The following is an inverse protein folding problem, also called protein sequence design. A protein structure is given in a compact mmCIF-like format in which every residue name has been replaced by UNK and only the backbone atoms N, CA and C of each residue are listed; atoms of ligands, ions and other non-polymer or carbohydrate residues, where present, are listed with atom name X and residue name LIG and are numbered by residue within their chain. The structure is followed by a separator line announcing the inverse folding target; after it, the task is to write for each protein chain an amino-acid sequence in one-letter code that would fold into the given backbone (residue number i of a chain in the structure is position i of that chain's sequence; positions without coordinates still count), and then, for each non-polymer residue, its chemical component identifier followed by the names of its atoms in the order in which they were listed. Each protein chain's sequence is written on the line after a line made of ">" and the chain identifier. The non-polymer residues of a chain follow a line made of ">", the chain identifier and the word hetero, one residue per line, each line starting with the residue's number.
data_IF_888994040791
#
_entry.id   IF_888994040791
#
_cell.length_a   1.000
_cell.length_b   1.000
_cell.length_c   1.000
_cell.angle_alpha   90.00
_cell.angle_beta   90.00
_cell.angle_gamma   90.00
#
_symmetry.space_group_name_H-M   'P 1'
#
loop_
_entity.id
_entity.type
_entity.pdbx_description
1 polymer ?
#
# COMPACT_ATOMS: atom_id res chain seq x y z
N UNK A 1 11.23 -52.36 -39.44
CA UNK A 1 10.37 -51.58 -38.62
C UNK A 1 9.93 -52.53 -37.53
N UNK A 2 9.74 -52.04 -36.02
CA UNK A 2 9.63 -52.82 -34.63
C UNK A 2 8.10 -52.48 -34.39
N UNK A 3 6.85 -53.50 -34.78
CA UNK A 3 5.71 -53.02 -34.97
C UNK A 3 5.21 -53.48 -33.26
N UNK A 4 5.90 -53.36 -32.65
CA UNK A 4 5.60 -53.73 -30.51
C UNK A 4 6.08 -53.00 -29.92
N UNK A 5 6.24 -53.78 -28.75
CA UNK A 5 7.03 -52.90 -27.47
C UNK A 5 8.74 -52.77 -27.50
N UNK A 6 9.20 -52.21 -27.43
CA UNK A 6 10.60 -52.22 -26.81
C UNK A 6 11.47 -52.52 -25.62
N UNK A 7 11.58 -53.39 -25.00
CA UNK A 7 11.97 -53.90 -23.30
C UNK A 7 13.46 -53.77 -23.50
N UNK A 8 14.11 -53.42 -22.87
CA UNK A 8 15.80 -53.03 -22.32
C UNK A 8 15.31 -53.50 -20.84
N UNK A 9 16.64 -54.24 -20.32
CA UNK A 9 17.16 -53.99 -19.09
C UNK A 9 18.07 -53.20 -18.72
N UNK A 10 18.56 -52.72 -19.66
CA UNK A 10 19.83 -51.33 -19.33
C UNK A 10 19.53 -50.42 -19.98
N UNK A 11 20.23 -49.25 -20.52
CA UNK A 11 19.45 -47.96 -20.58
C UNK A 11 19.34 -48.37 -21.75
N UNK A 12 18.75 -47.19 -22.63
CA UNK A 12 18.53 -46.78 -24.11
C UNK A 12 19.12 -45.79 -24.48
N UNK A 13 19.86 -45.77 -25.50
CA UNK A 13 20.69 -45.17 -25.99
C UNK A 13 20.73 -45.02 -27.44
N UNK A 14 20.39 -43.49 -27.69
CA UNK A 14 19.91 -43.10 -28.60
C UNK A 14 21.15 -41.83 -29.36
N UNK A 15 21.73 -42.60 -30.75
CA UNK A 15 23.00 -41.25 -31.02
C UNK A 15 22.50 -40.39 -32.24
N UNK A 16 21.22 -40.38 -31.92
CA UNK A 16 20.85 -39.48 -33.10
C UNK A 16 19.30 -38.94 -32.91
N UNK A 17 18.30 -38.28 -33.78
CA UNK A 17 17.16 -37.50 -33.48
C UNK A 17 16.13 -38.31 -32.69
N UNK A 18 15.19 -38.44 -32.00
CA UNK A 18 14.19 -39.54 -31.43
C UNK A 18 13.14 -38.45 -31.78
N UNK A 19 11.68 -38.99 -32.67
CA UNK A 19 10.64 -38.48 -32.62
C UNK A 19 9.63 -38.94 -31.69
N UNK A 20 8.73 -38.35 -30.80
CA UNK A 20 8.35 -39.69 -29.80
C UNK A 20 6.76 -38.71 -29.71
N UNK A 21 5.99 -39.50 -30.20
CA UNK A 21 4.20 -39.22 -31.08
C UNK A 21 4.63 -38.81 -32.05
N UNK A 22 3.50 -39.44 -32.91
CA UNK A 22 3.58 -38.68 -34.51
C UNK A 22 1.70 -38.39 -34.97
N UNK A 23 0.89 -38.39 -33.96
CA UNK A 23 -0.11 -37.85 -33.98
C UNK A 23 -0.61 -36.69 -32.71
N UNK A 24 -1.75 -36.43 -33.34
CA UNK A 24 -2.09 -35.55 -31.48
C UNK A 24 -2.44 -35.97 -30.59
N UNK A 25 -3.14 -37.48 -30.79
CA UNK A 25 -3.74 -38.32 -29.51
C UNK A 25 -2.84 -39.09 -28.88
N UNK A 26 -1.24 -39.00 -29.16
CA UNK A 26 0.29 -39.42 -28.51
C UNK A 26 0.45 -38.80 -27.17
N UNK A 27 0.68 -39.50 -26.34
CA UNK A 27 0.87 -39.20 -24.78
C UNK A 27 2.20 -39.78 -24.93
N UNK A 28 3.15 -39.17 -24.13
CA UNK A 28 4.99 -39.25 -23.68
C UNK A 28 4.80 -39.39 -22.04
N UNK A 29 4.96 -40.88 -21.87
CA UNK A 29 5.20 -41.12 -20.33
C UNK A 29 6.52 -41.30 -19.75
N UNK A 30 7.13 -40.61 -18.81
CA UNK A 30 8.30 -41.22 -18.44
C UNK A 30 8.29 -41.20 -16.75
N UNK A 31 8.33 -42.73 -16.31
CA UNK A 31 8.32 -42.91 -14.98
C UNK A 31 9.26 -42.84 -14.05
N UNK A 32 10.38 -42.37 -14.65
CA UNK A 32 11.68 -42.09 -13.96
C UNK A 32 11.47 -40.53 -12.74
N UNK A 33 12.04 -40.95 -11.78
CA UNK A 33 12.20 -39.87 -10.76
C UNK A 33 12.49 -38.25 -10.87
N UNK A 34 13.17 -38.30 -12.18
CA UNK A 34 13.43 -37.20 -12.59
C UNK A 34 14.20 -37.42 -13.90
N UNK A 35 13.97 -36.06 -14.78
CA UNK A 35 14.40 -35.53 -16.27
C UNK A 35 15.68 -34.98 -16.25
N UNK A 36 16.71 -35.26 -16.68
CA UNK A 36 17.86 -34.70 -16.77
C UNK A 36 18.19 -34.40 -18.24
N UNK A 37 18.44 -32.59 -18.53
CA UNK A 37 18.43 -32.17 -20.35
C UNK A 37 19.50 -30.82 -19.50
N UNK A 38 20.67 -31.78 -19.92
CA UNK A 38 22.10 -30.85 -19.67
C UNK A 38 22.13 -29.67 -20.48
N UNK A 39 21.94 -29.82 -21.66
CA UNK A 39 21.70 -29.09 -22.76
C UNK A 39 20.52 -27.95 -22.55
N UNK A 40 19.51 -27.49 -21.49
CA UNK A 40 18.33 -27.44 -21.33
C UNK A 40 17.17 -28.10 -22.56
N UNK A 41 15.82 -27.68 -22.62
CA UNK A 41 14.85 -27.54 -22.98
C UNK A 41 14.55 -26.34 -23.80
N UNK A 42 13.88 -26.65 -25.25
CA UNK A 42 12.76 -25.37 -25.84
C UNK A 42 11.68 -25.75 -26.03
N UNK A 43 10.51 -25.69 -25.02
CA UNK A 43 9.42 -26.25 -25.89
C UNK A 43 8.95 -25.11 -26.84
N UNK A 44 8.30 -25.84 -28.18
CA UNK A 44 7.82 -24.33 -29.23
C UNK A 44 8.17 -23.31 -29.10
N UNK A 45 9.64 -23.35 -29.43
CA UNK A 45 10.81 -21.86 -29.98
C UNK A 45 10.56 -20.90 -29.23
N UNK A 46 10.65 -20.94 -28.13
CA UNK A 46 10.76 -19.92 -26.72
C UNK A 46 9.41 -20.12 -26.33
N UNK A 47 8.68 -20.84 -26.37
CA UNK A 47 7.31 -20.46 -25.46
C UNK A 47 7.65 -21.18 -23.95
N UNK A 48 7.99 -22.26 -23.97
CA UNK A 48 8.84 -22.60 -22.16
C UNK A 48 10.50 -23.03 -22.34
N UNK A 49 11.36 -22.45 -21.78
CA UNK A 49 12.84 -22.99 -21.68
C UNK A 49 13.28 -22.53 -20.43
N UNK A 50 13.94 -24.39 -20.68
CA UNK A 50 14.87 -24.11 -19.18
C UNK A 50 16.43 -23.83 -20.14
N UNK A 51 16.93 -22.90 -19.50
CA UNK A 51 18.63 -22.68 -19.83
C UNK A 51 19.00 -23.63 -18.78
N UNK A 52 20.26 -24.20 -18.50
CA UNK A 52 20.45 -25.18 -17.87
C UNK A 52 21.80 -24.67 -17.57
N UNK A 53 22.20 -24.34 -18.82
CA UNK A 53 23.44 -23.65 -18.56
C UNK A 53 23.82 -22.14 -17.70
N UNK A 54 22.78 -21.84 -17.41
CA UNK A 54 22.69 -20.49 -16.71
C UNK A 54 21.44 -20.74 -15.24
N UNK A 55 21.13 -21.78 -15.24
CA UNK A 55 19.90 -22.15 -13.97
C UNK A 55 18.65 -20.87 -14.23
N UNK A 56 18.37 -20.93 -15.39
CA UNK A 56 17.26 -20.08 -15.73
C UNK A 56 15.69 -20.62 -16.41
N UNK A 57 14.23 -20.05 -16.16
CA UNK A 57 13.77 -20.19 -17.06
C UNK A 57 12.83 -19.14 -17.58
N UNK A 58 12.63 -19.64 -19.15
CA UNK A 58 11.87 -18.49 -19.90
C UNK A 58 10.70 -18.89 -20.31
N UNK A 59 9.91 -17.82 -20.21
CA UNK A 59 8.34 -18.03 -21.16
C UNK A 59 8.40 -17.29 -22.09
N UNK A 60 8.29 -16.90 -23.59
CA UNK A 60 8.49 -16.36 -24.58
C UNK A 60 10.05 -15.67 -24.73
N UNK A 61 10.65 -16.34 -24.33
CA UNK A 61 12.06 -16.02 -24.21
C UNK A 61 13.03 -17.19 -24.79
N UNK A 62 14.00 -17.44 -25.50
CA UNK A 62 14.70 -18.47 -25.77
C UNK A 62 16.13 -18.02 -25.16
N UNK A 63 16.23 -16.62 -24.51
CA UNK A 63 17.79 -16.55 -23.80
C UNK A 63 16.99 -15.05 -22.50
N UNK A 64 16.52 -16.63 -21.56
CA UNK A 64 16.31 -15.27 -19.96
C UNK A 64 17.24 -15.01 -19.15
N UNK A 65 17.39 -13.39 -18.60
CA UNK A 65 18.08 -12.65 -18.33
C UNK A 65 17.87 -13.07 -16.61
N UNK A 66 16.73 -13.54 -16.26
CA UNK A 66 16.09 -13.38 -14.86
C UNK A 66 16.54 -14.98 -14.45
N UNK A 67 16.62 -15.21 -13.41
CA UNK A 67 15.57 -16.48 -12.70
C UNK A 67 14.69 -17.34 -13.30
N UNK A 68 13.56 -16.33 -13.40
CA UNK A 68 12.28 -16.60 -13.78
C UNK A 68 11.71 -15.07 -15.04
N UNK A 69 11.88 -15.38 -15.71
CA UNK A 69 12.18 -14.75 -17.34
C UNK A 69 10.29 -14.64 -17.88
N UNK A 70 9.55 -14.01 -18.12
CA UNK A 70 8.56 -13.31 -18.73
C UNK A 70 8.35 -12.58 -19.40
N UNK A 71 8.65 -12.91 -21.01
CA UNK A 71 8.38 -11.49 -21.70
C UNK A 71 7.10 -11.53 -22.27
N UNK A 72 6.31 -11.19 -21.35
CA UNK A 72 5.16 -11.01 -21.46
C UNK A 72 4.30 -10.65 -20.21
N UNK A 73 2.80 -10.53 -19.96
CA UNK A 73 2.20 -10.63 -18.41
C UNK A 73 2.15 -11.84 -18.09
N UNK A 74 2.16 -11.70 -16.65
CA UNK A 74 2.45 -12.83 -15.76
C UNK A 74 0.54 -12.95 -14.96
N UNK A 75 0.36 -13.90 -15.10
CA UNK A 75 -1.23 -13.71 -14.45
C UNK A 75 -1.00 -14.88 -12.99
N UNK A 76 -1.25 -14.45 -11.96
CA UNK A 76 -1.70 -14.91 -10.47
C UNK A 76 -2.99 -15.10 -10.11
N UNK A 77 -3.19 -16.11 -9.79
CA UNK A 77 -4.41 -15.87 -9.63
C UNK A 77 -5.68 -17.56 -9.28
N UNK A 78 -6.33 -17.63 -8.34
CA UNK A 78 -7.38 -19.04 -7.55
C UNK A 78 -8.80 -18.55 -7.37
N UNK A 79 -9.39 -19.63 -6.90
CA UNK A 79 -10.75 -19.15 -6.82
C UNK A 79 -11.45 -18.72 -5.08
N UNK A 80 -10.17 -18.95 -4.21
CA UNK A 80 -10.27 -18.94 -2.85
C UNK A 80 -9.88 -17.37 -2.48
N UNK A 81 -10.27 -17.04 -0.97
CA UNK A 81 -10.03 -15.78 -0.33
C UNK A 81 -8.79 -14.79 -0.44
N UNK A 82 -7.59 -16.03 -0.58
CA UNK A 82 -6.00 -15.33 -0.98
C UNK A 82 -5.94 -15.87 -2.31
N UNK A 83 -5.62 -14.51 -2.65
CA UNK A 83 -4.45 -14.89 -3.79
C UNK A 83 -3.45 -13.77 -4.03
N UNK A 84 -2.24 -14.02 -4.42
CA UNK A 84 -1.28 -12.98 -3.94
C UNK A 84 0.13 -13.42 -4.67
N UNK A 85 0.93 -12.26 -4.50
CA UNK A 85 2.29 -12.36 -4.90
C UNK A 85 3.26 -12.37 -2.90
N UNK A 86 4.23 -13.56 -3.05
CA UNK A 86 4.88 -13.28 -1.77
C UNK A 86 6.43 -12.85 -2.06
N UNK A 87 6.70 -11.57 -1.40
CA UNK A 87 7.78 -11.35 -1.99
C UNK A 87 8.34 -11.48 -0.24
N UNK A 88 9.96 -12.33 0.05
CA UNK A 88 10.60 -12.79 0.66
C UNK A 88 12.12 -11.73 0.61
N UNK A 89 12.49 -11.41 1.39
CA UNK A 89 14.25 -11.30 2.12
C UNK A 89 14.69 -12.17 2.79
N UNK A 90 15.58 -13.12 1.95
CA UNK A 90 16.36 -14.30 3.15
C UNK A 90 17.06 -13.73 3.86
N UNK A 91 17.50 -12.38 3.69
CA UNK A 91 18.62 -11.80 4.37
C UNK A 91 18.25 -11.65 6.17
N UNK A 92 18.97 -12.22 6.75
CA UNK A 92 19.11 -11.39 7.99
C UNK A 92 18.26 -9.84 8.05
N UNK A 93 17.63 -9.47 8.70
CA UNK A 93 16.83 -7.88 9.37
C UNK A 93 17.78 -7.68 10.51
N UNK A 94 18.31 -8.97 11.91
CA UNK A 94 18.27 -8.32 12.73
C UNK A 94 19.26 -7.26 12.94
N UNK A 95 20.29 -6.86 11.99
CA UNK A 95 21.73 -5.88 12.01
C UNK A 95 21.32 -4.54 11.14
N UNK A 96 20.50 -4.70 10.11
CA UNK A 96 20.67 -3.56 9.36
C UNK A 96 19.54 -3.89 8.35
N UNK A 97 18.41 -3.17 8.18
CA UNK A 97 17.65 -3.18 7.41
C UNK A 97 17.66 -3.76 6.06
N UNK A 98 16.62 -4.47 5.44
CA UNK A 98 16.47 -5.23 4.14
C UNK A 98 15.29 -5.32 3.32
N UNK A 99 15.49 -4.80 2.48
CA UNK A 99 14.64 -4.39 1.49
C UNK A 99 13.70 -5.07 0.59
N UNK A 100 12.65 -5.61 0.49
CA UNK A 100 12.15 -6.05 -0.92
C UNK A 100 11.46 -5.29 -1.53
N UNK A 101 11.00 -5.04 -2.98
CA UNK A 101 10.33 -4.82 -3.99
C UNK A 101 9.79 -4.88 -5.32
N UNK A 102 9.46 -3.91 -5.45
CA UNK A 102 8.22 -3.70 -6.83
C UNK A 102 8.80 -2.49 -7.32
N UNK A 103 9.73 -2.99 -9.10
CA UNK A 103 10.38 -2.26 -9.57
C UNK A 103 9.72 -2.00 -10.78
N UNK A 104 9.56 -0.93 -11.52
CA UNK A 104 8.98 -0.49 -12.71
C UNK A 104 10.64 -0.06 -13.37
N UNK A 105 11.16 -0.46 -14.88
CA UNK A 105 12.01 -0.26 -15.51
C UNK A 105 11.79 0.38 -16.83
N UNK A 106 12.72 1.31 -17.13
CA UNK A 106 12.47 2.36 -18.59
C UNK A 106 13.06 1.25 -19.43
N UNK A 107 13.16 1.09 -20.93
CA UNK A 107 13.74 0.95 -21.91
C UNK A 107 15.39 0.46 -21.95
N UNK A 108 15.76 1.80 -21.49
CA UNK A 108 16.99 1.59 -20.95
C UNK A 108 17.85 0.55 -19.52
N UNK A 109 16.70 -0.14 -19.10
CA UNK A 109 17.02 -0.94 -18.05
C UNK A 109 17.13 -0.10 -16.47
N UNK A 110 16.96 1.24 -16.96
CA UNK A 110 16.84 2.01 -15.75
C UNK A 110 15.56 2.17 -14.87
N UNK A 111 15.75 1.89 -13.17
CA UNK A 111 14.48 1.76 -12.25
C UNK A 111 14.17 3.26 -12.46
N UNK A 112 12.67 3.32 -12.25
CA UNK A 112 12.09 4.57 -12.23
C UNK A 112 10.88 5.11 -11.57
N UNK A 113 10.11 3.90 -10.98
CA UNK A 113 9.21 3.77 -9.81
C UNK A 113 9.68 2.62 -8.81
N UNK A 114 9.10 3.05 -8.02
CA UNK A 114 9.29 1.28 -7.16
C UNK A 114 8.00 1.47 -5.87
N UNK A 115 7.78 0.46 -5.41
CA UNK A 115 7.17 0.18 -4.16
C UNK A 115 8.47 -0.67 -3.09
N UNK A 116 9.07 -0.30 -1.82
CA UNK A 116 9.45 -0.55 -1.42
C UNK A 116 8.55 -1.35 0.02
N UNK A 117 9.56 -1.93 0.31
CA UNK A 117 9.03 -3.44 1.48
C UNK A 117 10.17 -3.13 3.05
N UNK A 118 10.47 -2.39 3.52
CA UNK A 118 11.82 -2.29 4.16
C UNK A 118 11.57 -3.37 5.65
N UNK A 119 12.35 -4.11 5.65
CA UNK A 119 12.59 -4.63 7.03
C UNK A 119 13.46 -4.38 7.97
N UNK A 120 12.97 -4.16 9.14
CA UNK A 120 13.75 -2.88 10.01
C UNK A 120 14.56 -4.17 11.21
N UNK A 121 15.90 -3.67 11.90
CA UNK A 121 16.25 -4.56 12.65
C UNK A 121 15.77 -4.73 14.09
N UNK A 122 14.68 -3.58 14.48
CA UNK A 122 13.41 -3.41 15.74
C UNK A 122 12.06 -4.38 15.73
N UNK A 123 12.53 -5.00 14.22
CA UNK A 123 10.90 -6.10 13.80
C UNK A 123 9.92 -5.16 13.32
N UNK A 124 10.11 -3.67 12.88
CA UNK A 124 9.02 -3.16 11.87
C UNK A 124 9.32 -3.29 10.94
N UNK A 125 8.66 -2.43 10.36
CA UNK A 125 8.57 -2.48 8.36
C UNK A 125 8.00 -0.99 8.16
N UNK A 126 8.55 -0.66 6.90
CA UNK A 126 7.86 0.79 6.17
C UNK A 126 7.77 -0.02 4.86
N UNK A 127 6.68 0.93 4.72
CA UNK A 127 5.89 0.58 2.91
C UNK A 127 6.30 2.26 2.53
N UNK A 128 7.41 2.10 1.30
CA UNK A 128 7.82 3.44 0.54
C UNK A 128 7.07 3.63 -1.16
N UNK A 129 7.06 4.91 -1.35
CA UNK A 129 7.02 4.47 -2.63
C UNK A 129 7.45 5.56 -3.55
N UNK A 130 8.37 5.67 -4.79
CA UNK A 130 9.15 6.77 -5.25
C UNK A 130 8.83 6.73 -6.47
N UNK A 131 8.92 7.92 -7.15
CA UNK A 131 9.04 8.19 -8.43
C UNK A 131 10.06 8.97 -9.27
N UNK A 132 10.50 9.06 -10.29
CA UNK A 132 11.41 9.75 -10.87
C UNK A 132 11.10 11.41 -11.27
N UNK A 133 11.62 12.16 -10.79
CA UNK A 133 11.10 13.63 -11.20
C UNK A 133 11.62 13.27 -12.89
N UNK A 134 11.49 14.52 -13.49
CA UNK A 134 11.39 14.86 -14.83
C UNK A 134 13.36 15.47 -15.13
N UNK A 135 13.69 14.75 -16.48
CA UNK A 135 15.14 14.25 -15.90
C UNK A 135 15.78 13.05 -17.51
N UNK A 136 17.18 12.65 -17.41
CA UNK A 136 17.71 11.77 -17.89
C UNK A 136 16.92 10.52 -17.38
N UNK A 137 16.64 10.01 -18.67
CA UNK A 137 16.38 8.14 -18.37
C UNK A 137 17.56 7.56 -18.21
N UNK A 138 18.79 7.69 -18.21
CA UNK A 138 19.84 7.14 -18.08
C UNK A 138 20.23 7.15 -16.81
N UNK A 139 19.87 7.27 -15.45
CA UNK A 139 20.49 7.11 -13.99
C UNK A 139 19.03 7.64 -13.19
N UNK A 140 19.20 6.16 -12.01
CA UNK A 140 18.35 6.32 -11.27
C UNK A 140 18.51 7.53 -10.76
N UNK A 141 17.52 8.18 -10.76
CA UNK A 141 16.80 9.50 -10.03
C UNK A 141 15.65 9.34 -8.89
N UNK A 142 14.93 8.51 -8.61
CA UNK A 142 14.01 7.75 -7.51
C UNK A 142 14.21 8.50 -6.79
N UNK A 143 12.80 9.26 -5.87
CA UNK A 143 12.63 10.16 -4.75
C UNK A 143 11.42 9.50 -4.13
N UNK A 144 11.74 8.85 -2.89
CA UNK A 144 10.55 8.36 -2.30
C UNK A 144 9.52 9.50 -1.98
N UNK A 145 8.22 9.77 -2.57
CA UNK A 145 6.80 10.57 -2.14
C UNK A 145 6.38 10.20 -1.18
N UNK A 146 6.15 8.82 -0.99
CA UNK A 146 5.33 8.50 0.18
C UNK A 146 5.64 7.77 0.66
N UNK A 147 5.21 7.60 1.95
CA UNK A 147 5.83 6.69 3.02
C UNK A 147 5.34 6.46 4.55
N UNK A 148 4.75 5.33 5.28
CA UNK A 148 4.04 4.64 6.16
C UNK A 148 5.26 3.96 6.97
N UNK A 149 5.34 4.90 7.97
CA UNK A 149 6.17 4.16 9.00
C UNK A 149 5.90 2.54 10.06
N UNK A 150 6.90 2.49 10.57
CA UNK A 150 6.34 1.08 11.49
C UNK A 150 5.40 0.96 12.38
N UNK A 151 5.01 2.74 13.01
CA UNK A 151 3.95 3.05 13.69
C UNK A 151 2.18 3.48 13.10
N UNK A 152 2.58 3.46 11.55
CA UNK A 152 1.75 3.98 10.71
C UNK A 152 1.41 4.89 10.64
N UNK A 153 2.60 6.08 10.86
CA UNK A 153 2.42 7.72 10.65
C UNK A 153 2.53 7.76 9.07
N UNK A 154 1.48 8.05 8.54
CA UNK A 154 1.72 8.46 6.58
C UNK A 154 2.12 9.69 6.83
N UNK A 155 3.59 9.56 5.77
CA UNK A 155 4.28 11.07 5.37
C UNK A 155 4.15 11.28 3.89
N UNK A 156 4.43 12.64 3.40
CA UNK A 156 4.64 12.82 2.28
C UNK A 156 5.75 13.81 1.76
N UNK A 157 6.08 13.96 0.48
CA UNK A 157 6.95 15.00 0.13
C UNK A 157 6.24 16.41 -0.44
N UNK A 158 6.48 17.40 -0.28
CA UNK A 158 6.34 18.71 -0.46
C UNK A 158 6.75 18.85 -1.77
N UNK A 159 6.04 19.17 -2.52
CA UNK A 159 6.12 19.60 -4.15
C UNK A 159 7.54 20.30 -4.81
N UNK A 160 8.70 19.42 -4.67
CA UNK A 160 9.85 20.33 -5.24
C UNK A 160 10.60 19.91 -4.16
N UNK A 161 10.41 19.62 -3.10
CA UNK A 161 11.67 19.12 -1.63
C UNK A 161 11.90 17.39 -2.29
N UNK A 162 12.47 17.13 -1.22
CA UNK A 162 13.17 15.74 -0.87
C UNK A 162 12.60 15.22 0.77
N UNK A 163 11.98 16.39 1.17
CA UNK A 163 12.02 16.21 3.07
C UNK A 163 10.27 15.65 2.56
N UNK A 164 10.95 14.76 3.70
CA UNK A 164 9.48 14.38 4.10
C UNK A 164 8.34 14.78 4.89
N UNK A 165 7.11 15.25 4.94
CA UNK A 165 6.29 15.66 5.99
C UNK A 165 5.58 14.77 6.50
N UNK A 166 5.13 14.77 7.68
CA UNK A 166 4.09 13.99 8.34
C UNK A 166 2.73 14.65 7.97
N UNK A 167 1.63 13.59 7.78
CA UNK A 167 0.22 13.85 7.34
C UNK A 167 -0.54 13.75 8.35
N UNK A 168 -1.00 15.26 8.64
CA UNK A 168 -1.71 15.96 9.62
C UNK A 168 -3.44 15.38 8.92
N UNK A 169 -3.61 14.42 9.54
CA UNK A 169 -4.94 14.01 9.01
C UNK A 169 -6.11 14.44 10.42
N UNK A 170 -7.20 14.60 9.98
CA UNK A 170 -8.52 14.89 11.03
C UNK A 170 -8.17 13.88 11.83
N UNK A 171 -8.15 13.92 13.50
CA UNK A 171 -8.22 13.11 14.42
C UNK A 171 -9.71 13.01 15.43
N UNK A 172 -10.50 14.41 15.19
CA UNK A 172 -11.61 14.23 15.36
C UNK A 172 -12.83 14.71 14.42
N UNK A 173 -14.19 14.54 14.25
CA UNK A 173 -14.78 15.88 13.77
C UNK A 173 -16.61 15.49 13.92
N UNK A 174 -17.28 16.33 13.80
CA UNK A 174 -18.80 16.24 14.24
C UNK A 174 -19.24 17.23 13.21
N UNK A 175 -20.19 17.37 12.78
CA UNK A 175 -21.40 17.77 12.19
C UNK A 175 -22.70 17.68 13.52
N UNK A 176 -23.37 18.48 13.80
CA UNK A 176 -24.30 18.43 14.93
C UNK A 176 -24.93 19.61 14.69
N UNK A 177 -26.85 19.44 14.72
CA UNK A 177 -27.27 20.60 15.21
C UNK A 177 -27.20 21.05 16.52
N UNK A 178 -27.17 22.50 16.73
CA UNK A 178 -27.25 22.91 18.23
C UNK A 178 -28.32 23.64 18.89
N UNK A 179 -29.45 23.63 18.29
CA UNK A 179 -30.46 24.40 18.63
C UNK A 179 -31.63 23.15 18.87
N UNK A 180 -32.62 23.39 20.02
CA UNK A 180 -33.68 22.74 20.42
C UNK A 180 -33.06 21.75 21.57
N UNK A 181 -32.93 20.52 21.24
CA UNK A 181 -32.06 19.23 21.67
C UNK A 181 -31.18 19.15 20.69
N UNK A 182 -29.75 19.28 21.40
CA UNK A 182 -28.73 18.82 20.63
C UNK A 182 -28.52 17.78 20.32
N UNK A 183 -28.20 17.28 18.61
CA UNK A 183 -28.39 16.39 17.96
C UNK A 183 -26.70 16.29 16.95
N UNK A 184 -26.12 14.91 17.00
CA UNK A 184 -24.85 14.80 16.03
C UNK A 184 -25.78 13.92 14.74
N UNK A 185 -25.28 14.76 13.71
CA UNK A 185 -25.38 14.27 12.41
C UNK A 185 -25.08 13.43 11.88
N UNK A 186 -23.63 13.48 11.92
CA UNK A 186 -22.39 12.41 12.08
C UNK A 186 -20.62 12.84 12.47
N UNK A 187 -19.98 11.74 12.70
CA UNK A 187 -18.97 12.02 13.54
C UNK A 187 -18.42 11.68 13.10
N UNK A 188 -16.53 11.26 13.32
CA UNK A 188 -15.74 10.53 13.82
C UNK A 188 -14.65 10.81 15.25
N UNK A 189 -14.69 9.90 16.05
CA UNK A 189 -13.78 9.77 17.06
C UNK A 189 -14.60 10.98 17.94
N UNK A 190 -16.32 10.80 18.37
CA UNK A 190 -16.75 11.36 19.20
C UNK A 190 -18.12 11.09 19.71
N UNK A 191 -17.55 10.68 21.18
CA UNK A 191 -18.26 10.02 22.23
C UNK A 191 -20.00 10.62 22.49
N UNK A 192 -19.56 11.87 22.36
CA UNK A 192 -21.08 12.61 23.23
C UNK A 192 -20.85 13.91 22.92
N UNK A 193 -22.24 14.77 22.65
CA UNK A 193 -22.10 16.57 22.90
C UNK A 193 -23.07 16.79 24.09
N UNK A 194 -22.40 17.86 24.80
CA UNK A 194 -22.77 18.24 26.03
C UNK A 194 -23.68 19.67 25.71
N UNK A 195 -24.61 20.26 25.68
CA UNK A 195 -24.74 21.10 25.97
C UNK A 195 -24.61 22.09 27.12
N UNK A 196 -24.00 23.06 27.51
CA UNK A 196 -23.45 23.83 28.39
C UNK A 196 -24.17 24.76 28.94
N UNK A 197 -24.14 25.38 28.02
CA UNK A 197 -25.56 26.64 27.76
C UNK A 197 -25.51 27.37 26.09
N UNK A 198 -26.57 28.37 26.58
CA UNK A 198 -26.77 28.67 24.68
C UNK A 198 -25.41 28.83 24.06
N UNK A 199 -25.72 27.91 23.09
CA UNK A 199 -24.23 28.32 21.97
C UNK A 199 -22.55 28.15 22.08
N UNK A 200 -23.34 27.21 23.59
CA UNK A 200 -21.85 26.46 24.46
C UNK A 200 -21.78 24.98 24.36
N UNK A 201 -20.94 24.25 23.54
CA UNK A 201 -20.75 23.16 23.16
C UNK A 201 -19.50 22.35 23.89
N UNK A 202 -19.71 21.19 24.50
CA UNK A 202 -18.75 20.73 25.17
C UNK A 202 -18.38 18.95 24.11
N UNK A 203 -17.88 18.90 23.42
CA UNK A 203 -17.64 17.92 21.99
C UNK A 203 -16.22 17.20 23.12
N UNK A 204 -16.95 16.03 23.71
CA UNK A 204 -16.55 14.15 24.04
C UNK A 204 -15.89 13.99 23.07
N UNK A 205 -14.31 13.29 22.81
CA UNK A 205 -13.82 12.35 22.31
C UNK A 205 -13.89 11.16 22.69
N UNK A 206 -14.46 9.85 21.97
CA UNK A 206 -14.02 8.77 22.22
C UNK A 206 -12.67 8.40 22.31
N UNK A 207 -11.46 7.99 21.82
CA UNK A 207 -10.11 7.98 22.27
C UNK A 207 -9.40 9.53 22.49
N UNK A 208 -9.06 9.80 23.08
CA UNK A 208 -8.51 11.18 23.76
C UNK A 208 -7.42 11.38 22.79
N UNK A 209 -7.06 12.64 22.36
CA UNK A 209 -6.32 12.95 21.89
C UNK A 209 -4.68 12.86 22.75
N UNK A 210 -3.29 12.58 22.09
CA UNK A 210 -1.97 12.71 22.92
C UNK A 210 -1.70 13.24 24.02
N UNK A 211 -2.23 14.60 24.02
CA UNK A 211 -2.33 15.90 24.55
C UNK A 211 -3.14 16.77 23.96
N UNK A 212 -2.92 18.05 24.74
CA UNK A 212 -3.55 19.27 24.84
C UNK A 212 -3.66 20.22 23.68
N UNK A 213 -2.34 20.27 23.31
CA UNK A 213 -1.70 20.76 22.05
C UNK A 213 -2.36 20.47 20.37
N UNK A 214 -3.49 20.36 20.92
CA UNK A 214 -4.37 19.80 19.34
C UNK A 214 -5.54 21.06 19.00
N UNK A 215 -5.35 21.57 17.50
CA UNK A 215 -6.25 22.21 16.79
C UNK A 215 -7.30 22.10 16.88
N UNK A 216 -8.23 23.02 17.07
CA UNK A 216 -9.63 23.03 16.79
C UNK A 216 -10.09 23.78 16.00
N UNK A 217 -10.70 23.45 14.43
CA UNK A 217 -11.57 23.94 13.48
C UNK A 217 -12.77 24.12 13.85
N UNK A 218 -13.92 25.12 13.72
CA UNK A 218 -15.51 25.25 13.95
C UNK A 218 -15.72 26.28 12.78
N UNK A 219 -16.86 26.05 12.11
CA UNK A 219 -17.71 26.68 11.63
C UNK A 219 -18.88 26.52 11.81
N UNK A 220 -20.07 27.43 11.97
CA UNK A 220 -21.11 27.76 11.94
C UNK A 220 -21.68 28.59 11.51
N UNK A 221 -23.23 27.96 11.02
CA UNK A 221 -24.21 29.15 10.46
C UNK A 221 -25.55 28.77 10.86
N UNK A 222 -26.29 29.69 10.60
CA UNK A 222 -27.67 29.37 10.46
C UNK A 222 -29.06 29.85 9.02
N UNK A 223 -29.99 29.42 8.95
CA UNK A 223 -30.69 29.60 8.08
C UNK A 223 -30.77 31.55 7.59
N UNK A 224 -30.76 32.39 8.59
CA UNK A 224 -30.67 33.54 8.53
C UNK A 224 -29.36 34.59 7.91
N UNK A 225 -28.34 33.82 9.12
CA UNK A 225 -27.03 34.54 9.64
C UNK A 225 -25.72 34.15 8.80
N UNK A 226 -24.60 34.42 8.54
CA UNK A 226 -23.38 34.14 8.89
C UNK A 226 -23.00 34.38 10.68
N UNK A 227 -22.69 33.00 10.80
CA UNK A 227 -21.85 32.81 12.40
C UNK A 227 -20.76 32.95 12.81
N UNK A 228 -20.32 33.67 13.84
CA UNK A 228 -18.71 33.14 14.12
C UNK A 228 -18.80 31.87 14.83
N UNK A 229 -17.86 31.44 14.87
CA UNK A 229 -16.70 30.69 15.84
C UNK A 229 -15.75 30.87 16.78
N UNK A 230 -15.61 31.16 17.96
CA UNK A 230 -14.60 31.23 18.89
C UNK A 230 -14.08 29.43 19.78
N UNK A 231 -13.31 28.96 19.85
CA UNK A 231 -12.16 28.53 20.69
C UNK A 231 -12.83 29.23 22.00
N UNK A 232 -13.66 28.43 23.12
CA UNK A 232 -13.55 28.38 24.15
C UNK A 232 -12.59 29.46 24.86
N UNK A 233 -12.45 30.50 25.18
CA UNK A 233 -11.02 31.02 25.78
C UNK A 233 -11.10 29.89 27.03
N UNK A 234 -9.22 29.76 27.29
CA UNK A 234 -9.15 29.07 28.42
C UNK A 234 -8.92 29.38 29.91
N UNK A 235 -9.20 31.11 29.62
CA UNK A 235 -9.20 31.84 30.90
C UNK A 235 -10.47 31.36 31.79
N UNK A 236 -11.48 30.46 31.13
CA UNK A 236 -12.73 29.69 32.43
C UNK A 236 -12.81 28.28 31.81
N UNK A 237 -11.93 27.38 31.10
CA UNK A 237 -11.97 25.83 30.92
C UNK A 237 -10.88 25.62 30.28
N UNK A 238 -9.57 24.81 30.54
CA UNK A 238 -8.60 24.49 29.76
C UNK A 238 -9.03 22.89 28.91
N UNK A 239 -8.86 23.07 27.75
CA UNK A 239 -8.85 22.15 26.83
C UNK A 239 -8.20 20.87 27.31
N UNK A 240 -8.40 19.42 27.49
CA UNK A 240 -7.95 18.38 27.76
C UNK A 240 -8.09 17.28 26.92
N UNK A 241 -7.28 16.22 27.20
CA UNK A 241 -7.02 15.15 26.17
C UNK A 241 -8.60 14.86 25.38
N UNK A 242 -9.29 14.66 26.10
CA UNK A 242 -10.69 13.60 26.07
C UNK A 242 -11.36 14.67 25.43
N UNK A 243 -11.58 16.09 25.40
CA UNK A 243 -12.90 16.63 24.94
C UNK A 243 -11.99 18.22 24.46
N UNK A 244 -13.18 18.86 23.23
CA UNK A 244 -12.83 20.26 23.04
C UNK A 244 -14.21 20.92 23.00
N UNK A 245 -13.90 22.25 23.71
CA UNK A 245 -15.65 23.56 23.55
C UNK A 245 -15.27 24.50 22.69
N UNK A 246 -16.45 24.62 22.19
CA UNK A 246 -16.38 25.74 21.51
C UNK A 246 -17.85 26.54 21.92
N UNK A 247 -17.61 27.93 21.34
CA UNK A 247 -18.69 28.91 21.53
C UNK A 247 -18.95 29.61 20.34
N UNK A 248 -20.27 29.23 19.93
CA UNK A 248 -21.00 30.15 18.49
C UNK A 248 -21.65 31.29 18.75
N UNK A 249 -21.21 32.35 18.18
CA UNK A 249 -21.56 34.10 18.10
C UNK A 249 -22.03 34.25 16.90
N UNK A 250 -22.96 35.15 17.31
CA UNK A 250 -23.44 36.18 16.15
C UNK A 250 -22.33 36.89 15.01
N UNK A 251 -23.19 37.86 14.43
CA UNK A 251 -22.20 38.92 14.11
C UNK A 251 -22.05 39.99 14.61
N UNK A 252 -22.85 40.23 15.48
CA UNK A 252 -22.97 41.22 17.32
C UNK A 252 -22.14 40.78 18.32
N UNK A 253 -21.32 39.49 17.94
CA UNK A 253 -20.77 38.97 19.23
C UNK A 253 -21.95 38.33 20.13
N UNK A 254 -23.08 38.26 19.93
CA UNK A 254 -23.78 37.71 21.04
C UNK A 254 -24.08 35.73 20.87
N UNK A 255 -23.81 34.73 22.47
CA UNK A 255 -23.37 34.09 21.92
C UNK A 255 -24.89 33.14 22.03
N UNK A 256 -24.91 32.37 20.69
CA UNK A 256 -26.42 31.15 20.22
C UNK A 256 -26.42 30.36 19.87
N UNK A 257 -27.47 29.36 19.94
CA UNK A 257 -27.49 28.33 19.24
C UNK A 257 -27.07 28.43 17.60
N UNK A 258 -27.09 27.19 16.75
CA UNK A 258 -26.89 27.39 15.71
C UNK A 258 -27.42 25.86 15.33
N UNK A 259 -27.89 25.65 14.05
CA UNK A 259 -27.96 24.68 13.64
C UNK A 259 -27.39 23.69 12.65
N UNK A 260 -26.43 24.66 12.19
CA UNK A 260 -25.33 23.71 11.03
C UNK A 260 -24.18 24.09 11.95
N UNK A 261 -23.71 23.50 12.69
CA UNK A 261 -22.40 23.65 13.17
C UNK A 261 -21.25 22.15 12.94
N UNK A 262 -19.74 22.49 12.45
CA UNK A 262 -18.96 21.26 12.17
C UNK A 262 -17.72 21.67 12.78
N UNK A 263 -17.29 20.71 13.24
CA UNK A 263 -16.16 20.86 14.20
C UNK A 263 -14.84 20.21 13.50
N UNK A 264 -14.11 19.97 13.04
CA UNK A 264 -12.83 19.28 13.28
C UNK A 264 -10.92 19.61 14.13
N UNK A 265 -10.96 18.29 14.76
CA UNK A 265 -9.41 18.25 15.46
C UNK A 265 -8.65 17.74 14.50
N UNK A 266 -7.35 18.53 14.43
CA UNK A 266 -6.23 18.23 14.43
C UNK A 266 -5.09 17.65 15.42
N UNK A 267 -4.25 17.03 15.51
CA UNK A 267 -2.92 17.05 16.27
C UNK A 267 -1.73 15.98 15.46
#
# INVERSE_FOLDING_TARGET
>A
DITGNIKSSGNLTINGNTTLGDASGDTTTINGTAVSVPNGLNIDSDTFVIDAANNRVGIRTSSPINGLDVNDNARVGTTGDFTGLKIISKSDSSSVAKTSFLDSSNNLGITDSHIFFVHNPDGSSTISLATTPSGSRSSDRRVTRFNIAGDGQLSAVVPGGSTHYPGFLCRAWVNFNGTGTISIRSSGNISTLVDDNVGRYRINFTNPMPDINYSTICTAGSNTQILGVMAESPVTVDPTVSQTRIAVIDHTGSIIDAPYISVAVFR
#
